data_IF_427460282596
#
_entry.id   IF_427460282596
#
_cell.length_a   1.000
_cell.length_b   1.000
_cell.length_c   1.000
_cell.angle_alpha   90.00
_cell.angle_beta   90.00
_cell.angle_gamma   90.00
#
_symmetry.space_group_name_H-M   'P 1'
#
loop_
_entity.id
_entity.type
_entity.pdbx_description
1 polymer ?
#
# COMPACT_ATOMS: atom_id res chain seq x y z
N UNK A 1 -3.63 -2.94 -6.17
CA UNK A 1 -3.87 -2.55 -7.44
C UNK A 1 -2.50 -2.20 -8.55
N UNK A 2 -2.04 -0.61 -7.48
CA UNK A 2 -0.86 -0.14 -8.09
C UNK A 2 0.62 -1.09 -8.53
N UNK A 3 0.63 -1.61 -7.79
CA UNK A 3 1.74 -2.87 -7.80
C UNK A 3 1.65 -3.73 -8.88
N UNK A 4 0.45 -4.30 -9.25
CA UNK A 4 -0.27 -5.03 -10.74
C UNK A 4 -0.15 -3.78 -11.99
N UNK A 5 -0.23 -2.55 -12.03
CA UNK A 5 -0.22 -1.88 -12.55
C UNK A 5 1.39 -1.46 -13.17
N UNK A 6 1.86 -1.09 -12.15
CA UNK A 6 3.15 -0.46 -12.17
C UNK A 6 4.34 -1.83 -13.07
N UNK A 7 3.90 -3.32 -12.37
CA UNK A 7 4.74 -4.47 -13.27
C UNK A 7 4.30 -4.23 -14.72
N UNK A 8 2.53 -4.44 -14.91
CA UNK A 8 2.33 -4.31 -16.23
C UNK A 8 3.17 -3.48 -17.32
N UNK A 9 3.15 -2.32 -16.75
CA UNK A 9 3.72 -1.02 -17.74
C UNK A 9 5.02 -1.62 -18.02
N UNK A 10 6.08 -1.68 -16.98
CA UNK A 10 7.42 -2.12 -17.09
C UNK A 10 7.20 -3.51 -18.28
N UNK A 11 6.41 -4.61 -18.05
CA UNK A 11 6.69 -5.81 -19.11
C UNK A 11 5.97 -5.45 -20.25
N UNK A 12 5.16 -4.33 -20.07
CA UNK A 12 5.01 -3.73 -21.72
C UNK A 12 5.85 -2.66 -22.55
N UNK A 13 6.77 -1.90 -21.93
CA UNK A 13 7.45 -1.38 -22.13
C UNK A 13 8.65 -2.06 -22.36
N UNK A 14 9.25 -2.95 -22.25
CA UNK A 14 10.49 -4.01 -22.16
C UNK A 14 9.82 -4.74 -23.32
N UNK A 15 8.64 -5.09 -23.42
CA UNK A 15 7.83 -5.82 -24.66
C UNK A 15 7.75 -5.06 -25.58
N UNK A 16 8.36 -3.56 -26.18
CA UNK A 16 7.51 -2.81 -26.87
C UNK A 16 6.32 -2.96 -27.22
N UNK A 17 5.37 -2.85 -26.57
CA UNK A 17 4.00 -3.03 -27.03
C UNK A 17 3.17 -1.91 -27.74
N UNK A 18 2.53 -2.33 -28.88
CA UNK A 18 1.85 -0.86 -29.13
C UNK A 18 0.45 -1.13 -28.33
N UNK A 19 0.26 0.26 -27.97
CA UNK A 19 -0.31 0.86 -27.52
C UNK A 19 -1.55 0.23 -27.29
N UNK A 20 -2.76 -0.20 -26.60
CA UNK A 20 -4.10 0.08 -26.41
C UNK A 20 -4.79 0.80 -25.32
N UNK A 21 -5.70 0.83 -25.32
CA UNK A 21 -6.77 1.54 -24.33
C UNK A 21 -6.65 1.10 -23.14
N UNK A 22 -6.65 -0.01 -22.63
CA UNK A 22 -6.34 -0.72 -21.48
C UNK A 22 -5.51 -0.21 -20.80
N UNK A 23 -4.24 -0.37 -21.85
CA UNK A 23 -2.80 0.82 -20.99
C UNK A 23 -3.01 2.20 -20.08
N UNK A 24 -3.79 2.91 -20.57
CA UNK A 24 -4.35 3.83 -20.32
C UNK A 24 -4.88 3.87 -18.47
N UNK A 25 -5.35 3.08 -18.03
CA UNK A 25 -6.07 2.68 -16.81
C UNK A 25 -4.50 2.58 -16.09
N UNK A 26 -3.73 1.31 -16.29
CA UNK A 26 -2.28 0.93 -15.68
C UNK A 26 -1.44 2.06 -15.62
N UNK A 27 -1.68 3.68 -16.51
CA UNK A 27 -0.61 4.40 -16.59
C UNK A 27 -0.83 5.12 -15.36
N UNK A 28 -2.26 5.36 -15.15
CA UNK A 28 -3.19 6.36 -14.18
C UNK A 28 -2.87 6.05 -12.88
N UNK A 29 -2.38 4.76 -12.50
CA UNK A 29 -2.37 4.18 -11.45
C UNK A 29 -0.37 4.91 -10.67
N UNK A 30 0.47 5.02 -11.68
CA UNK A 30 1.10 5.69 -11.19
C UNK A 30 1.11 6.70 -10.36
N UNK A 31 0.65 7.59 -10.42
CA UNK A 31 0.00 8.77 -10.01
C UNK A 31 -0.29 8.45 -8.15
N UNK A 32 -0.97 7.60 -7.83
CA UNK A 32 -2.00 6.75 -6.76
C UNK A 32 -0.77 6.59 -5.76
N UNK A 33 -1.23 6.00 -4.73
CA UNK A 33 -0.66 5.95 -3.62
C UNK A 33 -1.68 5.68 -2.57
N UNK A 34 -1.99 4.62 -2.02
CA UNK A 34 -2.58 4.54 -0.87
C UNK A 34 -2.41 4.53 0.53
N UNK A 35 -3.53 5.59 1.33
CA UNK A 35 -3.33 5.41 2.96
C UNK A 35 -4.53 4.45 3.39
N UNK A 36 -3.76 4.01 4.74
CA UNK A 36 -4.44 3.13 5.45
C UNK A 36 -5.36 4.04 6.25
N UNK A 37 -6.48 4.29 7.08
CA UNK A 37 -7.09 4.88 8.39
C UNK A 37 -7.10 3.45 9.00
N UNK A 38 -6.78 3.99 10.01
CA UNK A 38 -6.72 3.03 11.60
C UNK A 38 -7.76 3.50 12.30
N UNK A 39 -8.75 2.70 13.08
CA UNK A 39 -9.66 3.13 14.14
C UNK A 39 -8.82 2.31 15.38
N UNK A 40 -8.45 3.18 16.42
CA UNK A 40 -7.47 2.99 17.40
C UNK A 40 -8.22 3.53 18.92
N UNK A 41 -9.19 4.00 18.54
CA UNK A 41 -10.47 4.53 19.59
C UNK A 41 -10.44 3.60 20.87
N UNK A 42 -11.12 2.30 20.24
CA UNK A 42 -11.31 1.31 21.12
C UNK A 42 -10.08 1.04 22.02
N UNK A 43 -8.69 0.33 21.65
CA UNK A 43 -7.89 0.29 21.71
C UNK A 43 -6.91 1.34 22.66
N UNK A 44 -7.33 2.37 22.46
CA UNK A 44 -6.49 3.98 23.23
C UNK A 44 -7.59 3.91 24.51
N UNK A 45 -8.71 3.69 24.69
CA UNK A 45 -9.85 3.63 26.06
C UNK A 45 -9.17 2.03 26.41
N UNK A 46 -9.14 1.09 26.05
CA UNK A 46 -8.97 -0.27 26.83
C UNK A 46 -7.28 0.18 27.61
N UNK A 47 -6.18 0.58 26.66
CA UNK A 47 -4.79 1.22 27.31
C UNK A 47 -4.89 1.97 28.55
N UNK A 48 -6.14 2.68 28.28
CA UNK A 48 -5.76 3.53 29.75
C UNK A 48 -6.75 3.29 31.06
N UNK A 49 -7.45 2.29 31.06
CA UNK A 49 -8.65 1.97 32.08
C UNK A 49 -8.61 0.47 32.03
N UNK A 50 -8.58 -0.21 30.72
CA UNK A 50 -9.20 -1.83 30.53
C UNK A 50 -8.01 -2.76 30.15
N UNK A 51 -6.62 -2.40 30.14
CA UNK A 51 -5.87 -3.65 30.27
C UNK A 51 -6.15 -4.92 31.20
N UNK A 52 -6.27 -4.24 32.47
CA UNK A 52 -6.16 -4.90 33.92
C UNK A 52 -7.61 -5.76 33.26
N UNK A 53 -8.61 -5.96 32.83
CA UNK A 53 -9.76 -6.61 32.59
C UNK A 53 -9.25 -8.04 32.00
N UNK A 54 -7.84 -7.93 30.88
CA UNK A 54 -7.80 -8.41 29.43
C UNK A 54 -6.70 -9.75 30.69
N UNK A 55 -7.16 -10.78 31.40
CA UNK A 55 -7.09 -11.81 32.21
C UNK A 55 -6.16 -12.84 30.67
N UNK A 56 -6.07 -12.98 29.94
CA UNK A 56 -5.57 -13.85 29.04
C UNK A 56 -4.32 -12.55 28.81
N UNK A 57 -3.01 -13.42 29.39
CA UNK A 57 -2.34 -12.73 28.72
C UNK A 57 -1.06 -13.08 27.03
N UNK A 58 -1.59 -13.95 26.47
CA UNK A 58 -1.79 -13.55 25.24
C UNK A 58 -2.22 -12.84 24.32
N UNK A 59 -3.79 -12.45 24.84
CA UNK A 59 -4.69 -11.54 24.18
C UNK A 59 -3.54 -10.34 24.40
N UNK A 60 -3.41 -10.16 25.44
CA UNK A 60 -2.80 -8.40 25.88
C UNK A 60 -1.77 -8.28 25.36
N UNK A 61 -1.05 -9.29 25.10
CA UNK A 61 0.78 -9.40 24.09
C UNK A 61 0.05 -9.01 22.75
N UNK A 62 -0.72 -9.71 22.05
CA UNK A 62 -1.34 -9.97 20.65
C UNK A 62 -1.70 -8.51 20.52
N UNK A 63 -2.36 -7.93 21.55
CA UNK A 63 -3.30 -6.34 21.51
C UNK A 63 -2.21 -5.25 21.46
N UNK A 64 -1.45 -5.32 22.54
CA UNK A 64 -0.34 -4.47 22.72
C UNK A 64 1.02 -4.49 21.14
N UNK A 65 0.99 -5.60 20.69
CA UNK A 65 2.14 -5.66 19.34
C UNK A 65 1.35 -5.52 18.10
N UNK A 66 0.45 -5.39 18.11
CA UNK A 66 -0.54 -5.26 17.05
C UNK A 66 -0.70 -3.39 16.94
N UNK A 67 -1.46 -2.98 17.85
CA UNK A 67 -1.48 -1.51 17.73
C UNK A 67 0.20 -0.95 18.35
N UNK A 68 0.65 -1.42 18.84
CA UNK A 68 2.08 -0.53 19.27
C UNK A 68 3.17 -0.65 18.55
N UNK A 69 3.10 -1.76 17.79
CA UNK A 69 4.22 -1.92 16.78
C UNK A 69 3.97 -2.02 15.15
N UNK A 70 2.81 -3.23 15.03
CA UNK A 70 2.39 -3.61 13.89
C UNK A 70 2.01 -2.04 12.89
N UNK A 71 0.66 -1.52 13.60
CA UNK A 71 0.24 -0.64 13.22
C UNK A 71 1.19 0.93 13.09
N UNK A 72 2.06 1.35 13.77
CA UNK A 72 3.15 2.06 13.93
C UNK A 72 3.85 2.62 13.07
N UNK A 73 4.65 0.83 12.69
CA UNK A 73 5.45 0.50 11.75
C UNK A 73 4.97 0.86 10.32
N UNK A 74 3.78 0.07 9.79
CA UNK A 74 3.26 0.21 8.90
C UNK A 74 3.04 1.82 8.73
N UNK A 75 2.25 2.63 9.25
CA UNK A 75 2.07 3.81 8.98
C UNK A 75 3.28 4.67 8.87
N UNK A 76 4.34 4.79 9.67
CA UNK A 76 5.50 4.90 9.24
C UNK A 76 6.13 4.62 7.58
N UNK A 77 6.22 3.76 6.93
CA UNK A 77 6.43 3.12 5.64
C UNK A 77 5.26 3.58 4.81
N UNK A 78 3.80 3.69 4.71
CA UNK A 78 3.27 4.64 4.13
C UNK A 78 3.51 5.96 3.79
N UNK A 79 4.14 6.50 4.47
CA UNK A 79 4.68 8.11 4.77
C UNK A 79 5.88 8.26 3.82
N UNK A 80 6.61 7.22 4.92
CA UNK A 80 8.10 7.40 4.05
C UNK A 80 8.17 6.88 2.48
N UNK A 81 7.98 5.45 1.98
CA UNK A 81 8.04 4.94 0.90
C UNK A 81 6.66 5.23 0.02
N UNK A 82 5.25 5.52 0.35
CA UNK A 82 4.32 5.82 -0.45
C UNK A 82 4.04 7.12 -0.24
N UNK A 83 3.84 8.53 0.74
CA UNK A 83 4.33 9.74 0.37
C UNK A 83 5.02 10.61 -0.10
N UNK A 84 5.90 10.15 0.45
CA UNK A 84 7.50 11.23 0.36
C UNK A 84 7.76 10.72 -1.14
N UNK A 85 8.54 8.93 -1.35
CA UNK A 85 9.01 9.01 -2.61
C UNK A 85 7.50 9.04 -3.48
N UNK A 86 6.51 9.34 -3.26
CA UNK A 86 5.23 9.56 -4.53
C UNK A 86 5.76 11.02 -4.73
N UNK A 87 6.41 12.14 -3.97
CA UNK A 87 6.22 13.48 -4.31
C UNK A 87 7.68 13.57 -4.50
N UNK A 88 8.70 12.84 -4.07
CA UNK A 88 10.33 12.85 -4.46
C UNK A 88 10.85 12.67 -5.51
N UNK A 89 10.28 11.42 -6.50
CA UNK A 89 10.52 10.65 -6.73
C UNK A 89 9.77 9.84 -8.22
N UNK A 90 8.57 9.98 -7.59
CA UNK A 90 7.63 9.70 -8.90
C UNK A 90 6.74 10.69 -9.77
N UNK A 91 6.55 11.25 -9.36
CA UNK A 91 5.56 12.69 -9.97
C UNK A 91 6.27 13.32 -10.27
N UNK A 92 7.99 14.05 -10.19
CA UNK A 92 8.66 14.57 -10.92
C UNK A 92 8.42 14.07 -12.61
N UNK A 93 9.02 12.46 -12.55
CA UNK A 93 9.17 12.15 -13.92
C UNK A 93 8.10 11.78 -14.48
N UNK A 94 6.91 11.23 -13.83
CA UNK A 94 5.30 10.53 -13.92
C UNK A 94 5.04 11.75 -15.00
N UNK A 95 5.04 13.78 -14.55
CA UNK A 95 4.65 14.66 -14.87
C UNK A 95 4.90 14.53 -16.51
N UNK A 96 6.21 14.62 -16.51
CA UNK A 96 6.87 15.01 -17.54
C UNK A 96 7.24 13.76 -18.50
N UNK A 97 6.57 12.83 -18.31
CA UNK A 97 6.30 11.68 -19.31
C UNK A 97 4.85 11.26 -19.37
N UNK A 98 3.71 11.37 -18.71
CA UNK A 98 2.92 11.06 -18.78
C UNK A 98 2.06 12.40 -18.88
N UNK A 99 0.72 11.90 -19.52
CA UNK A 99 -0.32 13.30 -19.42
C UNK A 99 -1.68 12.43 -18.99
N UNK A 100 -2.11 13.09 -18.10
CA UNK A 100 -3.99 12.57 -17.51
C UNK A 100 -4.64 13.19 -18.79
N UNK A 101 -5.04 12.00 -19.13
CA UNK A 101 -6.40 11.92 -19.92
C UNK A 101 -7.66 11.54 -19.88
N UNK A 102 -8.46 12.39 -19.77
CA UNK A 102 -10.07 12.48 -19.02
C UNK A 102 -10.26 12.83 -17.52
N UNK A 103 -11.18 11.71 -17.19
CA UNK A 103 -11.07 11.40 -15.67
C UNK A 103 -9.94 11.20 -15.06
N UNK A 104 -9.64 10.83 -14.01
CA UNK A 104 -8.48 10.68 -12.63
C UNK A 104 -8.26 9.35 -13.28
N UNK A 105 -8.60 8.50 -14.11
CA UNK A 105 -8.65 6.98 -14.22
C UNK A 105 -8.10 7.16 -15.59
N UNK A 106 -7.47 7.63 -16.14
CA UNK A 106 -6.51 7.61 -17.62
C UNK A 106 -5.25 8.46 -17.81
N UNK A 107 -4.34 7.52 -18.32
CA UNK A 107 -2.91 8.57 -18.48
C UNK A 107 -2.24 7.95 -19.47
N UNK A 108 -2.09 8.84 -20.60
CA UNK A 108 -1.32 8.42 -21.75
C UNK A 108 0.01 8.61 -21.93
N UNK A 109 1.24 7.93 -22.22
CA UNK A 109 2.51 8.90 -22.50
C UNK A 109 2.16 9.99 -23.57
N UNK A 110 3.55 10.84 -23.30
CA UNK A 110 3.11 11.86 -24.05
C UNK A 110 4.09 11.46 -25.43
N UNK A 111 5.26 10.91 -25.40
CA UNK A 111 5.77 9.78 -26.80
C UNK A 111 6.69 8.74 -26.80
N UNK A 112 5.15 7.73 -26.89
CA UNK A 112 5.39 6.12 -26.31
C UNK A 112 6.75 5.83 -27.11
N UNK A 113 7.20 6.20 -28.35
CA UNK A 113 8.16 5.55 -28.86
C UNK A 113 9.75 5.86 -27.98
N UNK A 114 9.66 7.23 -27.43
CA UNK A 114 10.84 7.30 -26.51
C UNK A 114 10.54 6.98 -25.15
N UNK A 115 9.62 6.44 -24.61
CA UNK A 115 9.06 5.93 -23.57
C UNK A 115 10.25 4.78 -23.73
N UNK A 116 9.81 3.75 -24.61
CA UNK A 116 10.78 2.24 -24.24
C UNK A 116 11.97 2.46 -24.02
N UNK A 117 12.79 3.59 -24.27
CA UNK A 117 14.27 3.86 -23.95
C UNK A 117 14.40 4.79 -23.05
N UNK A 118 13.48 4.92 -22.38
CA UNK A 118 13.48 6.33 -20.75
C UNK A 118 13.43 5.06 -19.90
N UNK A 119 15.41 4.95 -19.89
CA UNK A 119 15.59 4.30 -18.62
C UNK A 119 15.16 4.75 -17.00
N UNK A 120 14.83 6.06 -17.08
CA UNK A 120 14.36 6.84 -15.71
C UNK A 120 13.12 6.25 -15.55
N UNK A 121 12.35 6.46 -16.66
CA UNK A 121 10.98 6.03 -16.46
C UNK A 121 10.41 4.45 -16.01
N UNK A 122 11.63 4.04 -16.75
CA UNK A 122 10.86 2.48 -16.79
C UNK A 122 11.71 1.74 -15.23
N UNK A 123 12.89 2.44 -14.64
CA UNK A 123 13.32 2.27 -13.49
C UNK A 123 12.13 2.92 -12.06
N UNK A 124 11.00 3.99 -12.41
CA UNK A 124 10.77 4.89 -11.51
C UNK A 124 9.41 3.89 -11.43
N UNK A 125 9.06 3.29 -12.91
CA UNK A 125 7.78 2.54 -12.77
C UNK A 125 7.98 0.89 -11.34
N UNK A 126 9.31 0.40 -11.73
CA UNK A 126 9.89 -0.86 -11.34
C UNK A 126 9.79 -0.21 -10.01
N UNK A 127 10.54 0.76 -9.83
CA UNK A 127 10.66 1.14 -7.61
C UNK A 127 8.91 1.30 -7.22
N UNK A 128 7.97 1.98 -8.19
CA UNK A 128 6.65 1.79 -7.35
C UNK A 128 6.38 0.94 -7.66
N UNK A 129 6.36 -0.32 -8.58
CA UNK A 129 6.17 -1.68 -8.56
C UNK A 129 6.57 -2.59 -6.75
N UNK A 130 7.97 -2.28 -6.79
CA UNK A 130 8.90 -2.77 -5.28
C UNK A 130 8.34 -2.59 -4.16
N UNK A 131 8.17 -0.93 -3.69
CA UNK A 131 7.64 -0.07 -3.01
C UNK A 131 6.27 -0.53 -2.49
N UNK A 132 5.48 -0.60 -3.80
CA UNK A 132 3.27 -0.56 -3.50
C UNK A 132 3.70 -2.33 -3.10
N UNK A 133 4.51 -3.24 -3.68
CA UNK A 133 4.73 -4.54 -3.31
C UNK A 133 4.63 -4.73 -1.71
N UNK A 134 5.96 -4.09 -1.10
CA UNK A 134 6.48 -3.98 -0.35
C UNK A 134 4.94 -3.43 1.21
N UNK A 135 4.67 -2.54 0.51
CA UNK A 135 3.44 -2.03 1.56
C UNK A 135 2.28 -2.97 1.46
N UNK A 136 2.07 -3.81 0.13
CA UNK A 136 0.70 -4.87 0.24
C UNK A 136 1.35 -5.54 1.27
N UNK A 137 2.06 -6.27 1.05
CA UNK A 137 2.71 -7.47 2.14
C UNK A 137 2.59 -7.01 4.09
N UNK A 138 2.81 -5.35 4.53
CA UNK A 138 2.59 -5.29 5.65
C UNK A 138 1.34 -5.13 5.74
N UNK A 139 0.45 -4.29 5.42
CA UNK A 139 -1.21 -4.71 5.36
C UNK A 139 -1.67 -6.33 5.15
N UNK A 140 -1.39 -7.55 4.21
CA UNK A 140 -1.42 -8.57 4.16
C UNK A 140 -1.09 -9.05 6.22
N UNK A 141 -0.19 -8.57 5.98
CA UNK A 141 0.43 -9.12 7.81
C UNK A 141 -0.54 -8.45 8.97
N UNK A 142 -0.62 -7.26 8.55
CA UNK A 142 -1.42 -6.56 9.24
C UNK A 142 -3.02 -7.42 9.56
N UNK A 143 -3.62 -7.79 8.35
CA UNK A 143 -5.16 -8.26 8.32
C UNK A 143 -5.02 -9.76 9.13
N UNK A 144 -3.70 -10.52 8.55
CA UNK A 144 -3.72 -12.12 9.70
C UNK A 144 -3.77 -11.88 11.09
N UNK A 145 -2.51 -10.72 11.41
CA UNK A 145 -2.52 -10.44 12.81
C UNK A 145 -4.01 -9.77 13.99
N UNK A 146 -4.56 -8.83 13.05
CA UNK A 146 -5.98 -8.85 13.25
C UNK A 146 -6.99 -9.94 13.19
N UNK A 147 -7.12 -10.89 12.43
CA UNK A 147 -8.12 -12.04 12.61
C UNK A 147 -7.60 -13.20 13.49
N UNK A 148 -6.05 -13.05 13.56
CA UNK A 148 -5.78 -13.75 14.90
C UNK A 148 -6.02 -13.54 16.12
N UNK A 149 -6.13 -12.03 16.30
CA UNK A 149 -6.07 -11.62 17.88
C UNK A 149 -7.95 -12.00 17.62
N UNK A 150 -9.24 -11.34 16.85
CA UNK A 150 -10.44 -11.88 16.79
C UNK A 150 -10.88 -12.84 17.39
N UNK A 151 -9.80 -13.53 16.66
CA UNK A 151 -9.95 -15.31 16.90
C UNK A 151 -9.88 -15.87 18.39
N UNK A 152 -8.82 -15.27 18.75
CA UNK A 152 -8.22 -15.40 20.23
C UNK A 152 -9.24 -15.01 21.39
N UNK A 153 -9.76 -13.75 20.63
CA UNK A 153 -10.44 -12.98 22.13
C UNK A 153 -12.21 -14.00 22.24
N UNK A 154 -12.40 -14.29 20.80
CA UNK A 154 -13.82 -15.11 20.44
C UNK A 154 -13.70 -16.82 21.19
N UNK A 155 -12.47 -17.21 21.57
CA UNK A 155 -12.69 -18.40 21.85
C UNK A 155 -12.47 -17.86 23.10
N UNK A 156 -11.99 -16.77 23.92
CA UNK A 156 -11.76 -16.57 25.92
C UNK A 156 -12.82 -16.31 25.98
N UNK A 157 -14.03 -15.52 25.43
CA UNK A 157 -15.29 -15.16 25.51
C UNK A 157 -16.25 -16.21 25.17
N UNK A 158 -15.97 -17.70 24.33
CA UNK A 158 -16.73 -18.62 23.97
C UNK A 158 -16.17 -19.73 25.71
N UNK A 159 -15.14 -19.81 26.53
CA UNK A 159 -15.00 -20.11 27.42
C UNK A 159 -15.34 -19.51 29.02
N UNK A 160 -16.24 -18.32 28.55
CA UNK A 160 -16.84 -17.47 30.32
C UNK A 160 -18.34 -18.23 29.97
N UNK A 161 -18.92 -18.28 28.84
CA UNK A 161 -20.33 -19.12 28.81
C UNK A 161 -20.57 -20.31 29.47
#
# INVERSE_FOLDING_TARGET
RITRSSSYIVQELEARRAWDDTMAYHYSKLAEHGLATLNTSAYDNLRSVGFDLISNDSIRIALTSLHGITYNRFVQFERELAADNQSMVITPVFLKRIRMTGPWNRAEPIDLDRLYDDIEFIEMARWKATTMGFLAQLYEGAIISTSDLMRMIEQELDKKE
#
